data_IF_880708868803
#
_entry.id   IF_880708868803
#
_cell.length_a   1.000
_cell.length_b   1.000
_cell.length_c   1.000
_cell.angle_alpha   90.00
_cell.angle_beta   90.00
_cell.angle_gamma   90.00
#
_symmetry.space_group_name_H-M   'P 1'
#
loop_
_entity.id
_entity.type
_entity.pdbx_description
1 polymer ?
#
# COMPACT_ATOMS: atom_id res chain seq x y z
N UNK A 1 32.63 2.86 11.53
CA UNK A 1 31.22 2.66 12.77
C UNK A 1 30.06 3.55 12.34
N UNK A 2 29.06 2.88 11.43
CA UNK A 2 28.12 3.15 10.55
C UNK A 2 26.80 3.37 11.93
N UNK A 3 26.49 4.30 12.54
CA UNK A 3 25.39 4.57 13.07
C UNK A 3 24.08 4.19 12.36
N UNK A 4 23.08 2.85 12.54
CA UNK A 4 22.32 2.61 11.81
C UNK A 4 21.43 3.67 12.53
N UNK A 5 21.06 4.66 12.00
CA UNK A 5 19.52 5.41 12.74
C UNK A 5 18.41 4.46 12.23
N UNK A 6 18.12 3.88 13.02
CA UNK A 6 16.79 3.16 13.62
C UNK A 6 15.54 4.18 13.13
N UNK A 7 15.38 4.17 11.94
CA UNK A 7 14.57 5.23 11.50
C UNK A 7 13.06 4.25 12.28
N UNK A 8 12.68 5.25 13.19
CA UNK A 8 11.31 4.48 13.99
C UNK A 8 9.98 3.98 12.90
N UNK A 9 10.01 2.55 12.63
CA UNK A 9 8.60 1.91 12.58
C UNK A 9 7.72 2.81 12.93
N UNK A 10 7.08 3.91 11.68
CA UNK A 10 5.94 4.81 12.00
C UNK A 10 5.04 4.23 12.91
N UNK A 11 5.13 3.81 14.34
CA UNK A 11 4.34 4.06 15.19
C UNK A 11 3.31 4.92 15.44
N UNK A 12 2.37 5.40 14.69
CA UNK A 12 1.40 6.17 15.36
C UNK A 12 1.10 6.77 16.48
N UNK A 13 0.66 8.14 16.84
CA UNK A 13 0.82 8.36 18.22
C UNK A 13 -0.11 7.46 19.31
N UNK A 14 -1.11 6.78 18.60
CA UNK A 14 -2.17 5.64 19.38
C UNK A 14 -1.49 4.34 19.76
N UNK A 15 0.08 3.69 19.05
CA UNK A 15 0.71 2.93 19.72
C UNK A 15 0.69 1.81 18.26
N UNK A 16 -0.33 2.26 17.19
CA UNK A 16 -0.45 1.78 16.17
C UNK A 16 0.53 1.16 14.82
N UNK A 17 1.14 0.62 14.83
CA UNK A 17 2.02 0.18 13.33
C UNK A 17 1.09 -0.20 12.28
N UNK A 18 1.81 1.56 11.68
CA UNK A 18 0.80 1.73 10.26
C UNK A 18 1.83 2.18 9.47
N UNK A 19 1.62 1.25 8.38
CA UNK A 19 2.61 0.84 6.82
C UNK A 19 1.85 2.37 5.96
N UNK A 20 1.97 3.30 5.91
CA UNK A 20 1.36 4.63 4.98
C UNK A 20 2.10 4.32 3.38
N UNK A 21 1.52 4.57 2.74
CA UNK A 21 1.80 5.06 1.51
C UNK A 21 2.99 5.70 1.37
N UNK A 22 4.08 5.66 0.58
CA UNK A 22 4.68 6.89 0.20
C UNK A 22 4.12 7.72 -0.83
N UNK A 23 4.41 9.31 -0.43
CA UNK A 23 3.43 9.76 -0.93
C UNK A 23 4.29 9.79 -2.72
N UNK A 24 3.23 9.65 -3.59
CA UNK A 24 3.33 9.75 -5.28
C UNK A 24 4.02 11.19 -6.12
N UNK A 25 4.18 12.15 -5.18
CA UNK A 25 4.48 13.51 -5.23
C UNK A 25 5.34 13.65 -6.55
N UNK A 26 6.55 12.45 -6.36
CA UNK A 26 7.20 12.54 -7.42
C UNK A 26 6.67 12.21 -8.79
N UNK A 27 5.69 12.06 -8.93
CA UNK A 27 4.90 11.30 -10.11
C UNK A 27 3.70 12.35 -10.47
N UNK A 28 3.09 12.84 -9.41
CA UNK A 28 1.72 13.59 -9.62
C UNK A 28 1.89 14.78 -9.91
N UNK A 29 3.16 15.44 -9.29
CA UNK A 29 3.78 16.98 -9.58
C UNK A 29 3.88 16.96 -10.58
N UNK A 30 5.10 16.03 -11.44
CA UNK A 30 5.35 16.90 -12.87
C UNK A 30 4.09 16.54 -14.25
N UNK A 31 3.61 15.47 -13.65
CA UNK A 31 1.87 15.34 -14.53
C UNK A 31 0.88 15.95 -14.17
N UNK A 32 1.10 16.82 -13.08
CA UNK A 32 -0.15 17.78 -13.15
C UNK A 32 0.93 19.62 -13.70
N UNK A 33 1.91 19.44 -13.55
CA UNK A 33 2.27 20.64 -14.62
C UNK A 33 2.42 21.05 -15.95
N UNK A 34 2.54 19.75 -16.23
CA UNK A 34 2.14 19.26 -17.96
C UNK A 34 0.97 19.81 -18.23
N UNK A 35 0.06 19.14 -17.26
CA UNK A 35 -1.39 19.52 -17.33
C UNK A 35 -2.36 20.76 -17.42
N UNK A 36 -1.74 21.26 -16.23
CA UNK A 36 -1.58 23.07 -16.17
C UNK A 36 -1.15 23.79 -17.43
N UNK A 37 0.20 23.40 -17.82
CA UNK A 37 0.21 23.72 -18.93
C UNK A 37 0.07 23.73 -20.41
N UNK A 38 -0.48 22.65 -20.50
CA UNK A 38 -1.23 22.37 -21.56
C UNK A 38 -2.37 22.86 -21.42
N UNK A 39 -3.32 23.18 -20.65
CA UNK A 39 -4.62 23.95 -20.64
C UNK A 39 -4.20 25.13 -20.91
N UNK A 40 -3.40 25.92 -20.16
CA UNK A 40 -2.91 27.58 -20.11
C UNK A 40 -3.04 27.89 -21.59
N UNK A 41 -1.97 26.58 -22.31
CA UNK A 41 -2.03 26.93 -23.74
C UNK A 41 -3.38 26.89 -25.26
N UNK A 42 -4.11 26.10 -24.62
CA UNK A 42 -5.18 25.88 -24.78
C UNK A 42 -6.32 27.31 -24.89
N UNK A 43 -6.12 27.66 -22.84
CA UNK A 43 -6.33 29.36 -23.20
C UNK A 43 -6.37 30.51 -23.94
N UNK A 44 -4.88 30.23 -23.99
CA UNK A 44 -4.10 31.12 -24.86
C UNK A 44 -4.94 31.15 -26.35
N UNK A 45 -4.80 30.14 -26.64
CA UNK A 45 -5.37 29.49 -27.48
C UNK A 45 -7.04 30.23 -28.46
N UNK A 46 -7.49 30.69 -27.37
CA UNK A 46 -9.02 31.09 -27.57
C UNK A 46 -10.25 29.83 -27.16
N UNK A 47 -9.78 29.20 -26.99
CA UNK A 47 -10.50 27.51 -26.64
C UNK A 47 -10.78 26.90 -25.19
N UNK A 48 -12.16 27.41 -25.32
CA UNK A 48 -13.06 27.75 -23.96
C UNK A 48 -13.30 26.52 -23.48
N UNK A 49 -12.56 25.70 -23.82
CA UNK A 49 -12.40 23.66 -23.96
C UNK A 49 -11.17 23.78 -22.94
N UNK A 50 -10.51 24.45 -22.89
CA UNK A 50 -9.30 24.43 -21.80
C UNK A 50 -9.16 24.45 -20.41
N UNK A 51 -10.38 24.93 -19.87
CA UNK A 51 -10.34 24.94 -18.62
C UNK A 51 -11.10 23.16 -18.61
N UNK A 52 -11.93 22.89 -19.05
CA UNK A 52 -12.25 21.28 -18.78
C UNK A 52 -10.64 20.47 -19.09
N UNK A 53 -9.71 20.89 -19.84
CA UNK A 53 -8.66 20.29 -20.41
C UNK A 53 -7.53 20.37 -19.04
N UNK A 54 -7.63 21.17 -18.29
CA UNK A 54 -7.50 21.37 -16.95
C UNK A 54 -7.55 20.78 -15.49
N UNK A 55 -9.29 21.19 -15.68
CA UNK A 55 -10.09 21.09 -14.22
C UNK A 55 -10.19 19.37 -14.09
N UNK A 56 -10.54 18.50 -15.09
CA UNK A 56 -11.00 17.65 -15.14
C UNK A 56 -9.75 16.30 -14.66
N UNK A 57 -8.72 16.36 -15.17
CA UNK A 57 -7.21 15.65 -15.11
C UNK A 57 -7.10 16.46 -13.60
N UNK A 58 -6.89 17.37 -13.24
CA UNK A 58 -6.30 17.70 -12.00
C UNK A 58 -7.23 17.35 -10.72
N UNK A 59 -8.83 17.75 -10.73
CA UNK A 59 -9.41 16.53 -9.99
C UNK A 59 -9.14 15.21 -9.96
N UNK A 60 -9.14 14.67 -10.91
CA UNK A 60 -9.31 13.14 -11.20
C UNK A 60 -7.78 12.98 -9.83
N UNK A 61 -6.36 13.83 -10.28
CA UNK A 61 -5.27 13.41 -9.92
C UNK A 61 -5.21 13.67 -8.57
N UNK A 62 -5.92 14.62 -7.90
CA UNK A 62 -6.55 15.20 -6.55
C UNK A 62 -6.66 14.19 -5.77
N UNK A 63 -8.04 13.87 -6.62
CA UNK A 63 -9.23 12.52 -6.08
C UNK A 63 -8.44 11.21 -5.95
N UNK A 64 -7.88 10.87 -7.08
CA UNK A 64 -6.82 9.94 -6.91
C UNK A 64 -5.69 9.42 -5.85
N UNK A 65 -5.32 10.61 -5.60
CA UNK A 65 -4.29 10.64 -4.53
C UNK A 65 -4.69 11.04 -2.98
N UNK A 66 -5.72 11.25 -2.98
CA UNK A 66 -6.66 11.47 -1.74
C UNK A 66 -7.48 10.53 -1.04
N UNK A 67 -7.94 9.81 -2.24
CA UNK A 67 -8.53 8.36 -1.67
C UNK A 67 -7.70 7.00 -1.96
N UNK A 68 -7.02 7.29 -3.01
CA UNK A 68 -6.10 5.97 -3.38
C UNK A 68 -4.92 5.86 -2.20
N UNK A 69 -4.66 6.12 -0.70
CA UNK A 69 -3.23 5.61 0.13
C UNK A 69 -3.55 4.45 0.70
N UNK A 70 -2.96 3.47 0.08
CA UNK A 70 -2.97 2.31 0.56
C UNK A 70 -2.04 2.48 1.64
N UNK A 71 -3.07 1.76 3.31
CA UNK A 71 -2.50 1.52 4.18
C UNK A 71 -2.15 0.16 4.75
N UNK A 72 -1.22 -0.40 5.35
CA UNK A 72 -1.41 -1.85 6.03
C UNK A 72 -0.75 -1.44 7.33
N UNK A 73 -1.83 -1.71 8.56
CA UNK A 73 -2.20 -1.80 9.58
C UNK A 73 -2.10 -3.02 10.30
N UNK A 74 -0.91 -3.42 11.08
CA UNK A 74 -0.74 -4.24 12.05
C UNK A 74 -1.61 -4.28 13.21
N UNK A 75 -2.70 -5.46 13.35
CA UNK A 75 -3.56 -5.24 14.52
C UNK A 75 -3.60 -6.79 15.15
N UNK A 76 -4.65 -6.73 16.23
CA UNK A 76 -4.65 -7.79 17.11
C UNK A 76 -4.69 -8.97 16.53
N UNK A 77 -6.25 -8.51 15.32
CA UNK A 77 -6.52 -9.84 14.52
C UNK A 77 -5.89 -10.34 13.29
N UNK A 78 -5.13 -9.36 12.43
CA UNK A 78 -4.43 -9.78 11.49
C UNK A 78 -4.21 -8.47 10.44
N UNK A 79 -3.62 -8.25 9.77
CA UNK A 79 -3.18 -7.51 8.67
C UNK A 79 -4.30 -7.19 8.20
N UNK A 80 -4.93 -5.54 8.35
CA UNK A 80 -5.61 -4.81 7.81
C UNK A 80 -5.53 -3.36 6.59
N UNK A 81 -5.32 -4.29 5.62
CA UNK A 81 -5.10 -3.27 4.49
C UNK A 81 -6.45 -2.53 4.39
N UNK A 82 -6.30 -0.98 3.82
CA UNK A 82 -6.71 -0.01 3.80
C UNK A 82 -6.69 0.48 1.98
N UNK A 83 -7.62 0.32 1.54
CA UNK A 83 -7.21 0.72 0.25
C UNK A 83 -9.07 1.51 -0.11
N UNK A 84 -9.08 2.42 -0.30
CA UNK A 84 -10.45 3.35 -0.94
C UNK A 84 -10.74 2.98 -1.73
N UNK A 85 -12.20 2.11 -2.10
CA UNK A 85 -12.95 1.73 -1.36
C UNK A 85 -13.19 0.63 -0.36
N UNK A 86 -12.53 -0.10 -0.63
CA UNK A 86 -11.74 -1.50 -0.30
C UNK A 86 -11.31 -1.65 1.34
N UNK A 87 -11.16 -2.67 2.24
CA UNK A 87 -10.72 -2.90 3.12
C UNK A 87 -10.63 -4.60 3.47
N UNK A 88 -9.55 -5.08 3.66
CA UNK A 88 -9.35 -6.44 3.61
C UNK A 88 -8.67 -6.70 4.62
N UNK A 89 -9.12 -7.57 5.45
CA UNK A 89 -8.42 -8.21 6.80
C UNK A 89 -8.23 -9.47 6.77
N UNK A 90 -6.64 -9.61 6.81
CA UNK A 90 -6.17 -11.02 6.67
C UNK A 90 -5.52 -11.29 8.02
N UNK A 91 -6.77 -12.57 8.78
CA UNK A 91 -6.40 -12.81 10.20
C UNK A 91 -5.20 -13.56 10.22
N UNK A 92 -4.54 -13.74 11.63
CA UNK A 92 -3.31 -14.50 11.50
C UNK A 92 -3.22 -15.75 11.16
N UNK A 93 -4.54 -15.89 12.20
CA UNK A 93 -5.04 -17.44 12.11
C UNK A 93 -4.81 -18.35 10.67
N UNK A 94 -5.12 -17.43 9.83
CA UNK A 94 -4.89 -18.27 8.27
C UNK A 94 -4.21 -18.12 7.60
N UNK A 95 -2.97 -17.27 7.94
CA UNK A 95 -1.37 -17.18 7.78
C UNK A 95 -0.43 -18.08 7.82
N UNK A 96 -0.25 -18.92 6.74
CA UNK A 96 0.93 -19.60 7.12
C UNK A 96 2.23 -18.87 7.17
N UNK A 97 2.73 -18.49 5.94
CA UNK A 97 4.04 -18.07 5.71
C UNK A 97 3.77 -16.69 5.01
N UNK A 98 5.31 -15.89 5.40
CA UNK A 98 5.29 -14.24 4.27
C UNK A 98 6.59 -14.45 4.39
N UNK A 99 6.35 -13.36 3.25
CA UNK A 99 8.04 -13.50 2.17
C UNK A 99 7.69 -12.32 1.61
N UNK A 100 8.90 -11.57 0.64
CA UNK A 100 8.99 -10.68 -0.26
C UNK A 100 9.06 -11.17 -1.65
N UNK A 101 8.45 -10.84 -2.66
CA UNK A 101 8.93 -11.35 -4.25
C UNK A 101 9.12 -10.16 -4.59
N UNK A 102 9.43 -10.31 -5.76
CA UNK A 102 9.45 -8.95 -6.88
C UNK A 102 8.23 -9.63 -8.66
N UNK A 103 7.63 -8.89 -8.17
CA UNK A 103 7.28 -9.24 -9.61
C UNK A 103 7.01 -7.90 -10.64
N UNK A 104 7.79 -8.06 -11.78
CA UNK A 104 8.14 -6.89 -12.75
C UNK A 104 8.93 -6.24 -11.88
N UNK A 105 9.26 -4.60 -11.96
CA UNK A 105 9.28 -3.53 -11.07
C UNK A 105 8.78 -3.05 -9.96
N UNK A 106 7.82 -4.26 -9.03
CA UNK A 106 7.50 -3.98 -8.44
C UNK A 106 7.69 -5.01 -6.50
N UNK A 107 7.75 -4.57 -5.40
CA UNK A 107 8.06 -5.26 -4.60
C UNK A 107 6.84 -5.58 -3.54
N UNK A 108 6.88 -6.66 -3.60
CA UNK A 108 5.53 -7.60 -3.08
C UNK A 108 5.92 -8.20 -1.33
N UNK A 109 5.22 -8.12 -0.62
CA UNK A 109 5.12 -8.91 0.50
C UNK A 109 3.84 -9.99 -0.04
N UNK A 110 4.29 -10.90 0.06
CA UNK A 110 3.30 -12.25 -0.38
C UNK A 110 2.86 -12.99 1.23
N UNK A 111 2.14 -13.58 0.95
CA UNK A 111 1.83 -14.01 2.29
C UNK A 111 0.74 -15.69 1.42
N UNK A 112 1.05 -16.91 2.25
CA UNK A 112 0.54 -18.05 2.60
C UNK A 112 -0.42 -18.64 2.99
N UNK A 113 -1.40 -19.05 2.36
CA UNK A 113 -2.73 -19.23 3.50
C UNK A 113 -2.33 -20.53 4.01
N UNK A 114 -3.17 -21.01 5.48
CA UNK A 114 -3.23 -22.07 5.89
C UNK A 114 -3.84 -22.99 4.38
N UNK A 115 -3.25 -24.19 4.80
CA UNK A 115 -4.37 -25.63 3.56
C UNK A 115 -5.76 -25.42 4.07
N UNK A 116 -6.42 -25.56 2.89
CA UNK A 116 -7.92 -25.41 3.09
C UNK A 116 -8.38 -24.22 2.81
N UNK A 117 -7.93 -23.22 3.11
CA UNK A 117 -8.66 -21.61 3.27
C UNK A 117 -8.35 -21.43 1.90
N UNK A 118 -9.76 -20.71 1.39
CA UNK A 118 -9.38 -20.06 -0.46
C UNK A 118 -8.66 -18.68 -0.63
N UNK A 119 -7.87 -18.37 -1.93
CA UNK A 119 -7.33 -16.99 -1.91
C UNK A 119 -8.34 -16.08 -2.10
N UNK A 120 -7.85 -15.12 -1.32
CA UNK A 120 -8.79 -13.75 -1.20
C UNK A 120 -9.01 -13.25 -2.67
N UNK A 121 -10.55 -13.22 -3.40
CA UNK A 121 -10.87 -12.92 -4.96
C UNK A 121 -10.48 -11.84 -5.22
N UNK A 122 -10.03 -10.82 -4.25
CA UNK A 122 -9.75 -9.55 -5.17
C UNK A 122 -9.03 -8.85 -4.55
N UNK A 123 -7.83 -9.47 -4.38
CA UNK A 123 -6.15 -8.39 -4.34
C UNK A 123 -5.66 -8.37 -5.54
N UNK A 124 -5.41 -6.73 -6.26
CA UNK A 124 -4.71 -6.70 -7.31
C UNK A 124 -3.21 -7.64 -6.96
N UNK A 125 -2.12 -6.96 -5.66
CA UNK A 125 -1.41 -7.70 -5.49
C UNK A 125 -1.05 -9.01 -5.70
N UNK A 126 -2.53 -10.23 -5.57
CA UNK A 126 -2.59 -11.36 -5.74
C UNK A 126 -2.68 -12.03 -6.97
N UNK A 127 -3.24 -10.66 -7.92
CA UNK A 127 -3.21 -11.24 -9.45
C UNK A 127 -1.79 -10.79 -10.15
N UNK A 128 -0.90 -9.84 -9.38
CA UNK A 128 0.00 -9.99 -10.06
C UNK A 128 1.47 -10.96 -9.52
N UNK A 129 1.03 -11.51 -8.49
CA UNK A 129 1.81 -12.67 -7.73
C UNK A 129 1.48 -13.73 -8.34
N UNK A 130 0.24 -14.30 -9.20
CA UNK A 130 0.33 -15.16 -9.64
C UNK A 130 1.00 -14.89 -10.93
N UNK A 131 0.55 -14.21 -11.74
CA UNK A 131 1.02 -13.29 -13.41
C UNK A 131 2.49 -13.87 -12.95
N UNK A 132 3.38 -13.96 -11.79
CA UNK A 132 4.98 -13.48 -11.81
C UNK A 132 4.82 -15.29 -11.13
N UNK A 133 4.43 -16.03 -11.51
CA UNK A 133 4.37 -17.24 -11.20
C UNK A 133 4.98 -17.34 -9.86
N UNK A 134 4.65 -16.78 -9.04
CA UNK A 134 5.25 -16.68 -7.33
C UNK A 134 3.76 -17.76 -6.65
N UNK A 135 4.94 -18.45 -5.88
CA UNK A 135 3.55 -18.94 -4.95
C UNK A 135 3.27 -18.52 -3.26
N UNK A 136 2.44 -17.78 -3.26
CA UNK A 136 1.62 -16.54 -2.98
C UNK A 136 0.40 -16.95 -3.05
N UNK A 137 -0.45 -16.53 -2.00
CA UNK A 137 -2.47 -16.83 -2.13
C UNK A 137 -2.53 -15.46 -1.96
N UNK A 138 -1.62 -14.41 -1.42
CA UNK A 138 -2.13 -13.42 -1.51
C UNK A 138 -0.95 -12.04 -1.37
N UNK A 139 -1.23 -10.89 -1.64
CA UNK A 139 0.18 -9.98 -1.31
C UNK A 139 -0.53 -8.41 -1.17
N UNK A 140 0.50 -7.79 -0.69
CA UNK A 140 0.48 -6.45 -0.70
C UNK A 140 1.84 -5.75 -1.38
N UNK A 141 1.64 -4.53 -1.51
CA UNK A 141 2.55 -3.85 -2.25
C UNK A 141 3.45 -2.91 -1.45
N UNK A 142 4.84 -3.95 -1.17
CA UNK A 142 5.68 -3.04 0.11
C UNK A 142 6.44 -2.27 -0.39
N UNK A 143 6.63 -2.01 -1.81
CA UNK A 143 7.20 -0.67 -2.47
C UNK A 143 6.43 0.32 -2.26
N UNK A 144 5.47 0.30 -2.28
CA UNK A 144 4.26 1.73 -1.92
C UNK A 144 4.17 2.03 -0.87
N UNK A 145 4.36 1.06 0.32
CA UNK A 145 4.43 1.00 1.84
C UNK A 145 6.01 2.22 2.00
N UNK A 146 5.44 3.38 3.28
CA UNK A 146 6.71 3.96 3.87
C UNK A 146 7.66 3.27 4.86
N UNK A 147 8.81 2.68 4.83
CA UNK A 147 9.88 2.15 4.98
C UNK A 147 10.09 1.04 3.84
N UNK A 148 11.18 0.12 4.08
CA UNK A 148 12.21 -0.86 3.58
C UNK A 148 11.06 -2.01 3.66
N UNK A 149 10.87 -2.38 2.20
CA UNK A 149 10.31 -3.71 2.19
C UNK A 149 10.23 -4.82 3.19
N UNK A 150 11.51 -4.78 3.44
CA UNK A 150 12.58 -5.75 4.80
C UNK A 150 11.98 -5.31 5.86
N UNK A 151 11.66 -4.11 6.37
CA UNK A 151 11.29 -3.81 7.74
C UNK A 151 10.13 -4.51 7.74
N UNK A 152 9.13 -4.14 6.97
CA UNK A 152 8.03 -4.33 6.62
C UNK A 152 7.45 -5.89 7.06
N UNK A 153 8.24 -6.80 6.64
CA UNK A 153 8.61 -8.08 6.43
C UNK A 153 8.67 -8.77 7.84
N UNK A 154 10.03 -8.11 8.34
CA UNK A 154 10.53 -8.25 9.82
C UNK A 154 9.60 -8.15 11.07
N UNK A 155 8.57 -6.97 10.96
CA UNK A 155 7.95 -6.60 11.54
C UNK A 155 6.23 -7.73 11.78
N UNK A 156 5.95 -7.80 10.40
CA UNK A 156 4.78 -8.92 10.02
C UNK A 156 5.26 -10.34 10.49
N UNK A 157 6.36 -10.92 10.28
CA UNK A 157 6.95 -12.25 10.83
C UNK A 157 6.97 -12.21 12.55
N UNK A 158 7.58 -11.10 13.13
CA UNK A 158 7.76 -11.05 14.55
C UNK A 158 6.19 -11.21 15.39
N UNK A 159 5.14 -11.01 14.54
CA UNK A 159 4.07 -10.80 15.47
C UNK A 159 3.26 -12.11 14.62
N UNK A 160 3.99 -12.72 13.46
CA UNK A 160 3.32 -14.16 12.99
C UNK A 160 4.00 -15.35 14.02
N UNK A 161 5.17 -15.54 14.24
CA UNK A 161 6.09 -16.14 14.91
C UNK A 161 5.70 -15.97 16.41
N UNK A 162 5.52 -15.13 17.43
CA UNK A 162 5.04 -15.02 18.72
C UNK A 162 3.28 -13.74 18.65
N UNK A 163 2.69 -14.99 18.93
CA UNK A 163 1.15 -14.96 19.53
C UNK A 163 0.76 -13.98 20.31
N UNK A 164 1.51 -14.45 21.79
CA UNK A 164 1.63 -12.88 22.70
C UNK A 164 1.80 -11.52 22.26
N UNK A 165 2.92 -11.09 21.55
CA UNK A 165 2.74 -9.71 20.89
C UNK A 165 1.93 -9.38 20.55
N UNK A 166 0.95 -9.91 19.59
CA UNK A 166 -0.43 -9.66 19.19
C UNK A 166 -1.52 -9.32 19.94
N UNK A 167 -1.16 -9.49 21.44
CA UNK A 167 -2.23 -8.67 22.16
C UNK A 167 -1.68 -7.43 22.92
N UNK A 168 -0.96 -6.43 21.82
CA UNK A 168 0.02 -5.12 22.44
C UNK A 168 -0.42 -4.55 21.35
N UNK A 169 -0.76 -4.99 20.23
CA UNK A 169 -1.56 -4.24 18.95
C UNK A 169 -2.89 -3.49 19.23
N UNK A 170 -3.44 -2.82 18.52
CA UNK A 170 -4.46 -2.10 18.60
C UNK A 170 -5.73 -3.35 18.14
N UNK A 171 -6.76 -3.15 18.17
CA UNK A 171 -8.10 -4.17 17.59
C UNK A 171 -8.26 -3.44 16.31
N UNK A 172 -8.67 -4.34 15.40
CA UNK A 172 -8.75 -3.78 14.19
C UNK A 172 -9.92 -3.14 14.22
N UNK A 173 -9.98 -1.23 13.68
CA UNK A 173 -11.18 -0.81 13.35
C UNK A 173 -12.15 -0.99 11.75
N UNK A 174 -12.98 -1.79 11.78
CA UNK A 174 -13.70 -1.34 10.63
C UNK A 174 -14.40 0.07 10.24
#
# INVERSE_FOLDING_TARGET
VDGHREEPLLVDRRGRLVFRARRPAALVLPLAAVTVVAGVWCILAGATIGWFVIAAPAVALLVTALLFRPTLELTREGLLQRQYPFSSLTRWDVIGSVGITRAGNRILLGYRLMPGIPPPRRQPAAALLRAAGAHYDGGYFADSLAGRPEEVLDAVRRYLDDPALRATLPPARR
#
